data_IF_253810570311
#
_entry.id   IF_253810570311
#
_cell.length_a   1.000
_cell.length_b   1.000
_cell.length_c   1.000
_cell.angle_alpha   90.00
_cell.angle_beta   90.00
_cell.angle_gamma   90.00
#
_symmetry.space_group_name_H-M   'P 1'
#
loop_
_entity.id
_entity.type
_entity.pdbx_description
1 polymer ?
#
# COMPACT_ATOMS: atom_id res chain seq x y z
N UNK A 1 -9.81 -4.35 -2.12
CA UNK A 1 -8.99 -4.02 -3.40
C UNK A 1 -7.40 -4.28 -2.39
N UNK A 2 -6.62 -4.69 -2.76
CA UNK A 2 -4.89 -4.99 -2.78
C UNK A 2 -4.20 -4.86 -3.95
N UNK A 3 -2.64 -4.68 -3.57
CA UNK A 3 -1.76 -4.57 -4.94
C UNK A 3 -1.35 -6.16 -4.73
N UNK A 4 -0.78 -6.41 -5.65
CA UNK A 4 0.09 -7.95 -5.74
C UNK A 4 1.21 -7.32 -6.46
N UNK A 5 2.10 -7.84 -5.28
CA UNK A 5 3.27 -7.92 -5.62
C UNK A 5 4.28 -8.56 -4.33
N UNK A 6 5.26 -9.69 -4.57
CA UNK A 6 5.98 -10.43 -3.86
C UNK A 6 7.47 -9.00 -3.02
N UNK A 7 7.80 -9.24 -2.03
CA UNK A 7 8.25 -8.10 -1.48
C UNK A 7 8.73 -9.48 -0.06
N UNK A 8 10.10 -9.44 0.28
CA UNK A 8 10.78 -10.60 1.00
C UNK A 8 10.54 -10.16 2.32
N UNK A 9 9.79 -10.49 3.21
CA UNK A 9 10.10 -10.46 4.90
C UNK A 9 10.59 -11.18 5.75
N UNK A 10 10.62 -10.76 7.08
CA UNK A 10 11.96 -11.11 8.19
C UNK A 10 11.44 -12.77 8.33
N UNK A 11 10.10 -13.12 7.79
CA UNK A 11 9.98 -14.37 8.02
C UNK A 11 10.68 -15.75 7.63
N UNK A 12 10.87 -15.45 6.46
CA UNK A 12 11.72 -16.37 5.74
C UNK A 12 10.35 -16.77 4.52
N UNK A 13 9.53 -16.04 4.14
CA UNK A 13 8.29 -16.06 3.17
C UNK A 13 7.94 -14.35 2.57
N UNK A 14 8.04 -14.78 1.45
CA UNK A 14 7.48 -13.05 1.22
C UNK A 14 5.73 -12.76 1.07
N UNK A 15 5.33 -11.65 1.28
CA UNK A 15 3.97 -10.66 1.48
C UNK A 15 3.82 -10.52 0.02
N UNK A 16 2.48 -10.91 -0.36
CA UNK A 16 2.07 -10.99 -1.30
C UNK A 16 1.11 -10.08 -1.99
N UNK A 17 0.33 -9.87 -1.03
CA UNK A 17 -0.94 -9.18 -1.07
C UNK A 17 -0.56 -7.72 0.10
N UNK A 18 -1.08 -6.76 -0.67
CA UNK A 18 -0.99 -5.44 0.02
C UNK A 18 -2.13 -4.62 0.29
N UNK A 19 -2.75 -4.66 1.60
CA UNK A 19 -3.82 -4.06 1.30
C UNK A 19 -3.61 -2.30 2.23
N UNK A 20 -3.73 -1.31 1.27
CA UNK A 20 -3.64 0.00 2.32
C UNK A 20 -5.15 -0.30 3.64
N UNK A 21 -4.48 0.30 4.47
CA UNK A 21 -4.38 0.12 6.15
C UNK A 21 -4.73 1.51 6.53
N UNK A 22 -4.12 2.59 6.03
CA UNK A 22 -3.86 3.93 6.25
C UNK A 22 -3.86 4.90 5.27
N UNK A 23 -4.98 5.83 5.62
CA UNK A 23 -4.24 7.31 4.64
C UNK A 23 -4.97 8.13 5.46
N UNK A 24 -3.45 9.24 5.32
CA UNK A 24 -3.54 10.25 6.27
C UNK A 24 -3.26 11.71 5.44
N UNK A 25 -4.29 12.64 5.15
CA UNK A 25 -3.88 13.63 4.78
C UNK A 25 -3.95 14.99 5.41
N UNK A 26 -2.50 15.15 4.62
CA UNK A 26 -2.02 16.46 5.70
C UNK A 26 -2.23 17.98 4.87
N UNK A 27 -3.25 18.31 4.75
CA UNK A 27 -3.57 19.78 3.59
C UNK A 27 -2.72 20.54 3.91
N UNK A 28 -1.63 20.92 5.10
CA UNK A 28 -1.31 22.00 4.82
C UNK A 28 0.32 21.64 4.04
N UNK A 29 0.94 20.61 4.13
CA UNK A 29 2.32 20.15 3.64
C UNK A 29 1.62 19.47 2.31
N UNK A 30 0.48 19.64 1.87
CA UNK A 30 0.26 18.78 0.61
C UNK A 30 0.94 17.74 0.52
N UNK A 31 0.58 16.63 1.69
CA UNK A 31 1.22 15.30 1.34
C UNK A 31 0.08 14.11 2.09
N UNK A 32 0.13 12.98 1.26
CA UNK A 32 -0.75 12.08 2.00
C UNK A 32 0.28 11.15 2.50
N UNK A 33 0.45 10.77 3.60
CA UNK A 33 0.74 9.49 4.75
C UNK A 33 0.32 8.41 4.25
N UNK A 34 0.60 7.49 3.67
CA UNK A 34 0.12 5.68 3.64
C UNK A 34 0.66 4.99 4.35
N UNK A 35 -0.09 4.22 5.12
CA UNK A 35 0.46 2.32 5.29
C UNK A 35 -0.23 1.44 4.75
N UNK A 36 0.31 0.28 4.06
CA UNK A 36 0.00 -0.87 3.41
C UNK A 36 0.13 -1.79 4.93
N UNK A 37 -0.44 -2.91 4.58
CA UNK A 37 -0.11 -4.19 4.95
C UNK A 37 0.07 -5.12 4.30
N UNK A 38 1.18 -6.04 3.84
CA UNK A 38 1.22 -7.24 3.73
C UNK A 38 0.67 -8.53 4.56
N UNK A 39 0.36 -9.25 2.89
CA UNK A 39 -0.17 -10.36 3.72
C UNK A 39 0.44 -11.89 2.53
N UNK A 40 0.31 -13.01 3.20
CA UNK A 40 1.03 -14.35 2.71
C UNK A 40 0.27 -14.62 1.27
N UNK A 41 -0.88 -14.42 1.57
CA UNK A 41 -1.88 -15.00 0.63
C UNK A 41 -3.34 -13.93 0.32
N UNK A 42 -4.08 -14.29 -0.57
CA UNK A 42 -5.26 -13.31 -0.46
C UNK A 42 -6.28 -14.02 0.30
N UNK A 43 -6.54 -15.11 0.99
CA UNK A 43 -6.93 -15.65 2.40
C UNK A 43 -6.81 -15.03 3.62
N UNK A 44 -5.38 -15.22 3.99
CA UNK A 44 -5.02 -14.55 5.18
C UNK A 44 -5.33 -12.99 5.27
N UNK A 45 -5.42 -12.09 4.04
CA UNK A 45 -6.31 -10.92 3.73
C UNK A 45 -7.73 -10.79 4.16
N UNK A 46 -8.31 -11.32 3.70
CA UNK A 46 -9.38 -11.24 3.89
C UNK A 46 -10.34 -12.27 5.30
N UNK A 47 -9.50 -12.79 6.04
CA UNK A 47 -9.51 -13.65 7.34
C UNK A 47 -8.87 -12.40 8.73
N UNK A 48 -8.48 -11.06 8.11
CA UNK A 48 -7.65 -10.30 8.88
C UNK A 48 -6.63 -10.51 10.05
N UNK A 49 -6.19 -11.72 9.05
CA UNK A 49 -5.10 -12.75 9.89
C UNK A 49 -3.90 -11.26 10.03
N UNK A 50 -2.62 -11.81 10.91
CA UNK A 50 -1.70 -10.71 11.57
C UNK A 50 -0.84 -10.64 9.90
N UNK A 51 -0.91 -9.33 9.69
CA UNK A 51 0.15 -9.14 8.62
C UNK A 51 1.76 -9.10 8.73
N UNK A 52 2.43 -10.11 7.91
CA UNK A 52 4.03 -10.33 7.59
C UNK A 52 4.69 -8.78 7.31
N UNK A 53 3.98 -7.94 6.75
CA UNK A 53 5.02 -6.77 7.09
C UNK A 53 3.99 -5.24 6.66
N UNK A 54 4.63 -4.18 7.57
CA UNK A 54 4.01 -3.61 6.72
C UNK A 54 5.03 -2.34 6.40
N UNK A 55 4.62 -1.63 4.93
CA UNK A 55 5.42 -0.90 3.99
C UNK A 55 4.78 0.60 4.93
N UNK A 56 5.49 1.78 4.90
CA UNK A 56 4.82 3.06 4.93
C UNK A 56 5.78 4.11 3.85
N UNK A 57 4.87 5.07 3.30
CA UNK A 57 5.51 5.71 2.43
C UNK A 57 4.72 6.69 2.57
N UNK A 58 5.23 7.72 1.25
CA UNK A 58 4.87 9.25 1.00
C UNK A 58 4.08 9.15 0.03
N UNK A 59 3.01 10.47 -0.48
CA UNK A 59 2.91 11.14 -1.82
C UNK A 59 2.86 12.59 -1.51
N UNK A 60 3.86 13.44 -2.39
CA UNK A 60 4.21 14.75 -2.18
C UNK A 60 4.30 15.26 -3.54
N UNK A 61 3.93 16.73 -3.50
CA UNK A 61 4.45 17.30 -4.80
C UNK A 61 3.23 17.09 -5.38
N UNK A 62 3.47 17.11 -6.94
CA UNK A 62 2.76 16.95 -7.79
C UNK A 62 1.82 15.47 -8.05
N UNK A 63 2.10 14.56 -7.58
CA UNK A 63 1.40 13.53 -7.31
C UNK A 63 0.34 13.57 -6.37
N UNK A 64 0.25 14.97 -5.55
CA UNK A 64 -0.12 14.91 -4.11
C UNK A 64 -1.67 15.10 -4.89
N UNK A 65 -2.62 14.55 -4.11
CA UNK A 65 -4.25 14.69 -4.35
C UNK A 65 -4.92 14.67 -3.15
N UNK A 66 -5.54 15.39 -3.02
CA UNK A 66 -6.64 16.27 -1.60
C UNK A 66 -7.85 15.13 -1.60
N UNK A 67 -7.67 14.91 -0.77
CA UNK A 67 -8.79 13.26 -0.28
C UNK A 67 -8.92 12.65 -0.99
N UNK A 68 -7.98 11.51 -2.08
CA UNK A 68 -8.06 10.73 -2.84
C UNK A 68 -9.03 10.04 -2.32
N UNK A 69 -9.87 9.08 -3.61
CA UNK A 69 -10.63 7.72 -3.63
C UNK A 69 -9.81 6.35 -2.90
N UNK A 70 -9.76 5.42 -2.55
CA UNK A 70 -9.18 4.48 -2.22
C UNK A 70 -8.61 3.86 -3.30
N UNK A 71 -9.34 3.83 -4.32
CA UNK A 71 -8.86 3.73 -6.03
C UNK A 71 -7.62 4.71 -6.62
N UNK A 72 -7.98 5.56 -6.25
CA UNK A 72 -6.83 6.68 -6.95
C UNK A 72 -5.61 6.24 -5.60
N UNK A 73 -5.50 6.26 -4.39
CA UNK A 73 -4.56 5.68 -3.62
C UNK A 73 -3.92 4.94 -4.44
N UNK A 74 -4.40 3.56 -4.34
CA UNK A 74 -4.19 2.03 -5.27
C UNK A 74 -3.17 2.56 -6.46
N UNK A 75 -3.97 3.74 -7.14
CA UNK A 75 -2.96 3.95 -8.50
C UNK A 75 -1.89 5.04 -8.62
N UNK A 76 -2.01 5.55 -7.60
CA UNK A 76 -0.71 6.71 -7.02
C UNK A 76 -0.04 5.73 -6.23
N UNK A 77 0.28 4.71 -5.51
CA UNK A 77 1.21 3.91 -5.17
C UNK A 77 1.75 2.99 -6.59
N UNK A 78 0.94 2.77 -7.23
CA UNK A 78 1.99 2.44 -8.53
C UNK A 78 2.83 2.86 -9.13
N UNK A 79 2.85 4.29 -8.97
CA UNK A 79 3.87 5.51 -9.70
C UNK A 79 4.93 5.12 -9.01
N UNK A 80 5.17 5.14 -8.04
CA UNK A 80 5.98 5.04 -6.76
C UNK A 80 7.19 3.76 -7.22
N UNK A 81 8.57 3.96 -6.73
CA UNK A 81 9.15 3.11 -6.88
C UNK A 81 9.11 2.02 -6.48
N UNK A 82 9.09 1.78 -4.82
CA UNK A 82 8.55 0.69 -4.44
C UNK A 82 7.53 -0.09 -4.58
N UNK A 83 6.85 0.26 -6.07
CA UNK A 83 5.40 -0.38 -6.23
C UNK A 83 5.70 -0.49 -7.40
N UNK A 84 6.86 -0.49 -8.70
CA UNK A 84 6.84 -0.73 -9.60
C UNK A 84 6.45 -1.59 -10.21
N UNK A 85 5.88 -2.37 -11.22
CA UNK A 85 4.95 -3.35 -11.74
C UNK A 85 4.16 -4.10 -10.65
N UNK A 86 3.62 -3.57 -9.92
CA UNK A 86 2.45 -4.21 -8.63
C UNK A 86 1.29 -4.21 -9.63
N UNK A 87 0.72 -5.17 -9.29
CA UNK A 87 -0.53 -5.34 -10.31
C UNK A 87 -2.12 -5.21 -8.98
N UNK A 88 -3.34 -4.81 -9.59
CA UNK A 88 -3.96 -4.76 -8.51
C UNK A 88 -5.39 -5.75 -8.69
N UNK A 89 -5.58 -6.11 -7.63
CA UNK A 89 -6.62 -7.05 -7.05
C UNK A 89 -8.02 -6.22 -6.82
#
# INVERSE_FOLDING_TARGET
MALLKSINTEFGAPAQYWRVVSVSDDLLARKLDIATAGYFNEEARRAERQPMAIWQGRIEGDRYRRSPSLAEVYALLKELPDWAEAESD
#
